data_IF_099787028397
#
_entry.id   IF_099787028397
#
_cell.length_a   1.000
_cell.length_b   1.000
_cell.length_c   1.000
_cell.angle_alpha   90.00
_cell.angle_beta   90.00
_cell.angle_gamma   90.00
#
_symmetry.space_group_name_H-M   'P 1'
#
loop_
_entity.id
_entity.type
_entity.pdbx_description
1 polymer ?
#
# COMPACT_ATOMS: atom_id res chain seq x y z
N UNK A 1 -5.32 -3.39 -19.18
CA UNK A 1 -3.79 -3.21 -18.60
C UNK A 1 -3.67 -2.20 -18.41
N UNK A 2 -4.42 -1.53 -17.06
CA UNK A 2 -4.40 -0.14 -16.66
C UNK A 2 -3.39 -0.35 -15.19
N UNK A 3 -2.34 0.10 -15.58
CA UNK A 3 -0.91 0.00 -14.82
C UNK A 3 -1.38 1.04 -13.59
N UNK A 4 -1.13 0.87 -12.54
CA UNK A 4 -0.63 1.99 -11.36
C UNK A 4 -0.63 2.90 -11.83
N UNK A 5 -1.32 3.92 -12.03
CA UNK A 5 -1.31 5.55 -12.87
C UNK A 5 -3.20 5.91 -12.01
N UNK A 6 -3.83 4.79 -12.21
CA UNK A 6 -5.58 5.53 -11.70
C UNK A 6 -5.71 6.64 -10.82
N UNK A 7 -5.40 6.70 -9.39
CA UNK A 7 -5.46 8.05 -8.89
C UNK A 7 -4.84 9.43 -9.41
N UNK A 8 -3.55 9.05 -10.23
CA UNK A 8 -3.33 10.27 -10.38
C UNK A 8 -4.23 11.12 -11.75
N UNK A 9 -4.56 9.79 -12.68
CA UNK A 9 -5.08 9.81 -13.78
C UNK A 9 -6.11 10.41 -13.54
N UNK A 10 -7.12 9.57 -12.72
CA UNK A 10 -8.24 10.19 -12.08
C UNK A 10 -8.67 11.51 -11.86
N UNK A 11 -7.12 12.32 -10.68
CA UNK A 11 -7.21 13.70 -10.68
C UNK A 11 -6.91 14.50 -11.50
N UNK A 12 -5.85 13.75 -12.90
CA UNK A 12 -5.83 14.61 -13.92
C UNK A 12 -3.81 15.07 -13.11
N UNK A 13 -3.43 14.68 -12.23
CA UNK A 13 -2.36 15.05 -11.81
C UNK A 13 -0.97 14.59 -11.53
N UNK A 14 0.29 15.11 -11.53
CA UNK A 14 1.15 14.32 -11.93
C UNK A 14 1.86 13.60 -10.68
N UNK A 15 2.47 12.30 -10.28
CA UNK A 15 2.85 11.94 -9.73
C UNK A 15 3.86 12.58 -8.52
N UNK A 16 4.34 13.67 -9.30
CA UNK A 16 5.30 14.66 -9.04
C UNK A 16 4.88 16.41 -8.41
N UNK A 17 3.01 16.39 -8.22
CA UNK A 17 2.36 17.29 -7.82
C UNK A 17 2.33 17.83 -6.57
N UNK A 18 2.06 18.99 -5.94
CA UNK A 18 2.43 19.26 -4.81
C UNK A 18 1.36 18.90 -4.18
N UNK A 19 0.59 18.82 -2.83
CA UNK A 19 -0.44 18.61 -1.90
C UNK A 19 -1.55 19.72 -2.44
N UNK A 20 -0.91 21.07 -3.00
CA UNK A 20 -1.64 21.87 -2.84
C UNK A 20 -2.45 21.94 -4.17
N UNK A 21 -1.52 21.40 -5.32
CA UNK A 21 -2.19 21.18 -6.96
C UNK A 21 -2.57 20.21 -6.99
N UNK A 22 -2.80 18.90 -6.07
CA UNK A 22 -4.00 18.24 -5.77
C UNK A 22 -5.34 18.96 -5.28
N UNK A 23 -4.65 19.34 -4.38
CA UNK A 23 -6.29 19.81 -3.66
C UNK A 23 -7.20 20.93 -4.55
N UNK A 24 -6.27 21.82 -5.54
CA UNK A 24 -6.46 22.49 -6.63
C UNK A 24 -7.42 21.65 -7.53
N UNK A 25 -7.11 20.52 -8.45
CA UNK A 25 -7.61 19.47 -9.17
C UNK A 25 -9.11 19.30 -8.55
N UNK A 26 -8.74 18.38 -7.46
CA UNK A 26 -9.92 17.84 -6.67
C UNK A 26 -10.81 18.94 -6.75
N UNK A 27 -11.14 20.28 -6.42
CA UNK A 27 -11.54 21.02 -6.21
C UNK A 27 -12.37 21.24 -7.39
N UNK A 28 -11.77 21.15 -8.90
CA UNK A 28 -12.18 21.58 -10.38
C UNK A 28 -13.34 20.49 -10.82
N UNK A 29 -12.58 19.50 -10.28
CA UNK A 29 -13.26 18.22 -10.57
C UNK A 29 -14.35 18.06 -10.03
N UNK A 30 -14.23 18.62 -8.78
CA UNK A 30 -15.97 18.48 -8.01
C UNK A 30 -16.92 19.42 -8.38
N UNK A 31 -16.46 20.61 -8.80
CA UNK A 31 -17.33 21.32 -9.13
C UNK A 31 -17.95 20.63 -10.97
N UNK A 32 -17.30 19.75 -11.58
CA UNK A 32 -17.92 19.40 -12.59
C UNK A 32 -18.94 17.87 -12.52
N UNK A 33 -17.89 17.49 -11.75
CA UNK A 33 -18.55 16.04 -11.59
C UNK A 33 -19.38 15.87 -10.40
N UNK A 34 -20.26 16.87 -9.56
CA UNK A 34 -21.17 17.14 -8.47
C UNK A 34 -21.90 16.23 -8.40
N UNK A 35 -22.55 15.48 -7.44
CA UNK A 35 -23.77 14.31 -8.12
C UNK A 35 -25.21 15.41 -8.12
N UNK A 36 -25.09 16.37 -7.08
CA UNK A 36 -26.42 17.33 -7.72
C UNK A 36 -26.37 17.48 -8.94
N UNK A 37 -25.50 17.66 -10.20
CA UNK A 37 -26.02 18.40 -11.29
C UNK A 37 -25.79 16.98 -12.50
N UNK A 38 -25.33 16.25 -11.67
CA UNK A 38 -24.64 14.91 -12.89
C UNK A 38 -25.08 13.60 -11.93
N UNK A 39 -26.34 13.63 -11.42
CA UNK A 39 -26.90 12.33 -10.75
C UNK A 39 -26.19 10.83 -11.32
N UNK A 40 -26.13 10.67 -12.64
CA UNK A 40 -25.83 9.54 -13.27
C UNK A 40 -24.38 9.48 -13.80
N UNK A 41 -23.28 10.60 -13.01
CA UNK A 41 -22.04 10.12 -12.86
C UNK A 41 -21.64 9.93 -11.76
N UNK A 42 -22.56 9.64 -10.35
CA UNK A 42 -22.38 9.32 -9.04
C UNK A 42 -21.09 8.49 -8.74
N UNK A 43 -20.76 7.25 -9.75
CA UNK A 43 -19.27 6.49 -9.82
C UNK A 43 -17.99 7.48 -10.08
N UNK A 44 -18.06 8.16 -11.13
CA UNK A 44 -16.79 9.00 -11.55
C UNK A 44 -16.60 10.10 -10.33
N UNK A 45 -17.65 10.64 -9.57
CA UNK A 45 -17.78 11.22 -8.55
C UNK A 45 -17.31 10.45 -7.27
N UNK A 46 -17.36 9.47 -7.20
CA UNK A 46 -17.01 8.65 -6.06
C UNK A 46 -15.71 8.26 -6.13
N UNK A 47 -15.07 8.01 -7.73
CA UNK A 47 -13.34 7.56 -8.39
C UNK A 47 -12.84 9.09 -7.47
N UNK A 48 -13.25 9.91 -8.01
CA UNK A 48 -12.17 11.48 -7.79
C UNK A 48 -12.27 11.70 -6.34
N UNK A 49 -13.39 11.48 -5.22
CA UNK A 49 -13.24 11.36 -3.89
C UNK A 49 -11.92 10.54 -3.46
N UNK A 50 -12.35 9.15 -3.76
CA UNK A 50 -11.14 8.09 -3.28
C UNK A 50 -10.17 7.94 -3.71
N UNK A 51 -9.59 8.92 -5.21
CA UNK A 51 -8.50 9.33 -5.46
C UNK A 51 -7.82 10.35 -4.70
N UNK A 52 -8.47 11.96 -4.20
CA UNK A 52 -8.74 12.08 -3.08
C UNK A 52 -8.14 12.17 -1.91
N UNK A 53 -8.74 11.57 -1.21
CA UNK A 53 -8.90 10.81 0.10
C UNK A 53 -7.42 10.40 0.62
N UNK A 54 -6.97 9.79 -0.62
CA UNK A 54 -6.05 8.51 -1.40
C UNK A 54 -4.15 9.69 -0.97
N UNK A 55 -4.43 10.52 -1.91
CA UNK A 55 -3.45 11.33 -2.25
C UNK A 55 -3.52 12.89 -1.75
N UNK A 56 -3.92 13.62 -1.36
CA UNK A 56 -4.49 14.39 -0.63
C UNK A 56 -3.79 14.47 1.01
N UNK A 57 -3.59 13.43 1.78
CA UNK A 57 -2.91 12.85 2.49
C UNK A 57 -1.24 12.09 2.50
N UNK A 58 -0.77 13.23 3.10
CA UNK A 58 1.00 12.77 2.75
C UNK A 58 0.90 11.05 3.27
N UNK A 59 0.49 10.59 4.44
CA UNK A 59 0.99 9.54 5.01
C UNK A 59 0.45 8.44 3.91
N UNK A 60 -1.27 8.79 3.53
CA UNK A 60 -2.01 7.58 2.74
C UNK A 60 -1.36 7.62 1.37
N UNK A 61 -0.63 8.73 0.52
CA UNK A 61 -0.07 9.32 -0.58
C UNK A 61 1.25 8.32 -0.75
N UNK A 62 2.26 8.17 0.79
CA UNK A 62 3.03 7.74 0.56
C UNK A 62 2.81 6.07 0.78
N UNK A 63 1.91 5.43 1.96
CA UNK A 63 1.23 4.55 1.37
C UNK A 63 1.06 3.55 0.40
N UNK A 64 0.63 4.13 -0.48
CA UNK A 64 0.05 3.74 -2.02
C UNK A 64 1.11 3.79 -2.59
N UNK A 65 2.26 4.78 -2.97
CA UNK A 65 3.35 4.74 -3.23
C UNK A 65 4.11 3.52 -2.72
N UNK A 66 4.23 3.40 -2.13
CA UNK A 66 4.40 1.60 -1.20
C UNK A 66 3.90 0.50 -2.21
N UNK A 67 2.21 0.35 -1.69
CA UNK A 67 1.71 -0.56 -2.45
C UNK A 67 1.94 -0.32 -4.14
N UNK A 68 2.37 0.12 -4.87
CA UNK A 68 2.15 0.51 -6.31
C UNK A 68 3.81 -0.34 -6.58
N UNK A 69 4.48 0.45 -5.93
CA UNK A 69 6.04 -0.26 -6.02
C UNK A 69 5.82 -2.07 -5.78
N UNK A 70 4.97 -2.28 -5.04
CA UNK A 70 5.22 -3.60 -4.52
C UNK A 70 4.62 -4.64 -5.89
N UNK A 71 4.30 -3.93 -6.24
CA UNK A 71 3.41 -4.56 -7.70
C UNK A 71 2.16 -5.74 -7.25
N UNK A 72 1.93 -5.92 -5.79
CA UNK A 72 0.80 -7.09 -5.93
C UNK A 72 -0.33 -7.13 -6.31
N UNK A 73 -0.80 -8.17 -7.27
CA UNK A 73 -2.15 -8.42 -7.38
C UNK A 73 -3.33 -8.03 -6.44
N UNK A 74 -3.20 -7.57 -5.50
CA UNK A 74 -3.87 -6.72 -4.29
C UNK A 74 -4.38 -5.40 -5.02
N UNK A 75 -5.94 -5.25 -4.69
CA UNK A 75 -6.43 -3.92 -4.39
C UNK A 75 -5.99 -2.51 -3.21
N UNK A 76 -5.33 -1.53 -3.58
CA UNK A 76 -4.87 -0.52 -2.86
C UNK A 76 -5.70 -1.18 -1.31
N UNK A 77 -7.26 -1.08 -1.64
CA UNK A 77 -7.99 -0.62 -0.78
C UNK A 77 -7.94 -2.23 0.36
N UNK A 78 -7.86 -2.93 -0.56
CA UNK A 78 -7.91 -4.46 0.45
C UNK A 78 -6.01 -4.53 1.24
N UNK A 79 -5.30 -4.07 0.82
CA UNK A 79 -4.00 -3.43 0.89
C UNK A 79 -3.75 -2.22 2.20
N UNK A 80 -4.64 -1.75 2.09
CA UNK A 80 -4.72 -0.54 3.31
C UNK A 80 -5.21 -1.61 4.65
N UNK A 81 -6.20 -2.58 4.25
CA UNK A 81 -7.13 -2.85 5.50
C UNK A 81 -5.91 -4.05 6.00
N UNK A 82 -5.19 -4.85 5.15
CA UNK A 82 -3.90 -5.57 5.84
C UNK A 82 -2.92 -5.09 6.15
N UNK A 83 -2.86 -4.02 5.60
CA UNK A 83 -1.73 -3.61 6.33
C UNK A 83 -2.04 -2.85 7.93
N UNK A 84 -2.76 -2.62 7.90
CA UNK A 84 -3.40 -2.54 9.73
C UNK A 84 -2.99 -4.05 9.95
N UNK A 85 -3.21 -4.71 9.59
CA UNK A 85 -3.04 -6.16 10.51
C UNK A 85 -1.00 -6.84 10.04
N UNK A 86 -0.37 -6.15 9.44
CA UNK A 86 1.22 -6.35 9.55
C UNK A 86 2.12 -5.56 10.04
N UNK A 87 1.49 -4.76 10.65
CA UNK A 87 2.03 -3.38 11.56
C UNK A 87 1.98 -4.32 12.81
N UNK A 88 1.42 -5.08 13.04
CA UNK A 88 0.89 -5.67 14.08
C UNK A 88 2.10 -7.40 14.10
N UNK A 89 2.76 -7.85 13.30
CA UNK A 89 3.03 -9.32 12.70
C UNK A 89 4.62 -9.55 12.88
N UNK A 90 5.34 -8.13 12.70
CA UNK A 90 7.13 -8.09 13.86
C UNK A 90 6.85 -6.89 14.51
N UNK A 91 6.18 -6.11 15.26
CA UNK A 91 6.07 -5.24 16.17
C UNK A 91 5.71 -6.32 17.32
N UNK A 92 4.96 -7.51 17.44
CA UNK A 92 4.25 -8.23 18.60
C UNK A 92 4.73 -9.75 18.75
N UNK A 93 5.82 -10.06 18.07
CA UNK A 93 6.37 -11.44 18.62
C UNK A 93 7.86 -11.31 19.24
N UNK A 94 8.46 -9.89 19.34
CA UNK A 94 9.63 -9.94 20.14
C UNK A 94 9.43 -9.76 21.67
N UNK A 95 8.47 -9.92 22.55
CA UNK A 95 8.19 -10.38 23.85
C UNK A 95 7.39 -11.55 25.01
N UNK A 96 7.40 -12.52 24.34
CA UNK A 96 6.96 -13.64 24.71
C UNK A 96 7.56 -14.75 24.46
N UNK A 97 9.22 -14.95 23.99
CA UNK A 97 9.66 -15.94 23.68
C UNK A 97 10.89 -15.89 24.71
N UNK A 98 10.86 -15.51 26.14
CA UNK A 98 12.09 -15.24 26.55
C UNK A 98 12.61 -15.98 28.08
N UNK A 99 11.34 -17.06 27.86
CA UNK A 99 11.12 -17.91 28.80
C UNK A 99 10.73 -19.65 28.20
N UNK A 100 11.35 -20.33 27.29
CA UNK A 100 11.89 -21.47 28.05
C UNK A 100 13.74 -21.39 26.76
N UNK A 101 14.34 -21.45 27.16
CA UNK A 101 15.51 -22.00 26.39
C UNK A 101 16.04 -22.83 27.64
N UNK A 102 15.62 -24.41 27.46
CA UNK A 102 17.00 -25.34 28.10
C UNK A 102 18.17 -25.50 27.21
N UNK A 103 19.33 -24.84 27.96
CA UNK A 103 20.55 -25.06 27.56
C UNK A 103 20.91 -26.38 27.91
N UNK A 104 21.01 -27.21 26.91
CA UNK A 104 21.69 -28.65 26.71
C UNK A 104 22.38 -28.44 25.38
N UNK A 105 23.64 -29.05 25.78
CA UNK A 105 25.43 -29.02 25.14
C UNK A 105 25.34 -30.50 24.29
N UNK A 106 25.56 -29.94 22.96
CA UNK A 106 25.81 -30.99 22.00
C UNK A 106 25.14 -30.84 20.50
N UNK A 107 26.26 -29.80 19.75
CA UNK A 107 27.42 -30.77 18.52
C UNK A 107 26.60 -31.20 17.40
N UNK A 108 26.80 -30.51 16.56
CA UNK A 108 26.84 -31.51 15.37
C UNK A 108 25.40 -31.25 14.26
N UNK A 109 26.11 -30.43 13.64
CA UNK A 109 25.37 -30.68 12.18
C UNK A 109 24.44 -30.32 11.28
N UNK A 110 23.91 -29.27 11.06
CA UNK A 110 22.65 -29.46 9.86
C UNK A 110 23.21 -28.96 8.41
N UNK A 111 24.38 -28.57 8.63
CA UNK A 111 25.06 -27.90 7.32
C UNK A 111 25.93 -28.76 6.39
N UNK A 112 25.45 -30.37 6.74
CA UNK A 112 25.69 -31.58 5.90
C UNK A 112 24.66 -32.37 4.93
N UNK A 113 24.80 -31.63 3.73
CA UNK A 113 24.28 -32.48 2.70
C UNK A 113 24.29 -31.44 1.28
N UNK A 114 25.08 -31.17 0.93
CA UNK A 114 25.12 -31.66 -0.54
C UNK A 114 26.67 -31.81 -1.03
N UNK A 115 26.33 -33.32 -0.93
CA UNK A 115 27.94 -34.40 -1.56
C UNK A 115 27.94 -34.51 -3.06
N UNK A 116 29.17 -34.22 -3.69
CA UNK A 116 29.43 -34.06 -4.59
C UNK A 116 30.20 -32.75 -5.85
N UNK A 117 31.48 -32.61 -5.82
CA UNK A 117 32.15 -32.64 -6.77
C UNK A 117 33.99 -32.81 -6.60
N UNK A 118 34.37 -33.74 -7.16
CA UNK A 118 35.34 -34.06 -7.41
C UNK A 118 36.96 -32.86 -7.00
N UNK A 119 37.79 -32.75 -6.95
CA UNK A 119 39.24 -33.64 -6.92
C UNK A 119 40.23 -33.32 -5.88
#
# INVERSE_FOLDING_TARGET
>A
MTTNTEYYDILGCNPYSTSSQIQAEYRQLALQHHPDKNPSQTEAWNQIREAYETLGDAQRRAQYDRWRASRLPLPFAEWLKSSHAHAVHWSFDYQKRAIEMPLSSKGDDIYAKFRNYEI
#
